data_IF_975291875843
#
_entry.id   IF_975291875843
#
_cell.length_a   1.000
_cell.length_b   1.000
_cell.length_c   1.000
_cell.angle_alpha   90.00
_cell.angle_beta   90.00
_cell.angle_gamma   90.00
#
_symmetry.space_group_name_H-M   'P 1'
#
loop_
_entity.id
_entity.type
_entity.pdbx_description
1 polymer ?
#
# COMPACT_ATOMS: atom_id res chain seq x y z
N UNK A 1 -22.63 69.57 -39.02
CA UNK A 1 -23.00 70.06 -37.49
C UNK A 1 -23.19 68.56 -36.93
N UNK A 2 -22.28 68.08 -36.29
CA UNK A 2 -21.74 67.11 -35.03
C UNK A 2 -22.99 66.29 -35.41
N UNK A 3 -22.34 64.72 -35.61
CA UNK A 3 -22.54 63.28 -35.91
C UNK A 3 -21.97 62.92 -33.94
N UNK A 4 -23.54 62.80 -32.91
CA UNK A 4 -22.94 62.20 -32.09
C UNK A 4 -23.19 60.52 -31.96
N UNK A 5 -22.04 59.83 -32.12
CA UNK A 5 -22.41 58.80 -32.27
C UNK A 5 -21.59 58.05 -31.13
N UNK A 6 -22.72 57.61 -29.98
CA UNK A 6 -22.30 57.06 -28.88
C UNK A 6 -21.37 56.19 -28.99
N UNK A 7 -20.07 56.05 -28.77
CA UNK A 7 -19.11 55.00 -28.37
C UNK A 7 -19.25 53.88 -27.77
N UNK A 8 -20.18 52.88 -27.49
CA UNK A 8 -20.01 51.42 -26.68
C UNK A 8 -18.64 51.01 -26.20
N UNK A 9 -18.04 51.59 -25.39
CA UNK A 9 -16.93 50.76 -25.49
C UNK A 9 -16.63 49.48 -24.56
N UNK A 10 -17.06 48.46 -25.66
CA UNK A 10 -17.15 47.32 -24.81
C UNK A 10 -16.14 46.25 -24.26
N UNK A 11 -15.67 47.07 -22.78
CA UNK A 11 -14.30 46.71 -22.43
C UNK A 11 -14.36 44.50 -22.51
N UNK A 12 -13.54 44.66 -23.71
CA UNK A 12 -12.99 43.48 -24.25
C UNK A 12 -11.81 42.86 -23.15
N UNK A 13 -12.22 42.20 -22.10
CA UNK A 13 -11.34 41.65 -20.97
C UNK A 13 -10.43 40.32 -21.96
N UNK A 14 -8.90 41.02 -22.01
CA UNK A 14 -8.24 39.57 -22.33
C UNK A 14 -8.04 38.86 -21.64
N UNK A 15 -8.87 37.48 -22.09
CA UNK A 15 -9.40 35.90 -21.52
C UNK A 15 -7.53 35.18 -21.75
N UNK A 16 -6.91 35.43 -20.71
CA UNK A 16 -5.37 35.00 -20.59
C UNK A 16 -5.87 33.67 -20.48
N UNK A 17 -5.88 32.86 -21.95
CA UNK A 17 -5.77 31.80 -21.98
C UNK A 17 -4.14 31.25 -21.90
N UNK A 18 -3.81 30.59 -20.44
CA UNK A 18 -2.61 29.94 -20.25
C UNK A 18 -2.21 28.96 -20.91
N UNK A 19 -2.30 29.01 -22.26
CA UNK A 19 -1.43 27.64 -22.78
C UNK A 19 -0.48 27.04 -22.12
N UNK A 20 -1.18 25.39 -21.51
CA UNK A 20 0.21 24.99 -20.32
C UNK A 20 1.51 24.96 -21.36
N UNK A 21 2.26 25.70 -20.54
CA UNK A 21 3.62 25.43 -21.33
C UNK A 21 4.13 24.21 -21.55
N UNK A 22 4.66 23.63 -23.06
CA UNK A 22 5.11 22.44 -22.99
C UNK A 22 6.37 22.09 -22.24
N UNK A 23 7.17 22.59 -21.72
CA UNK A 23 8.02 22.21 -21.03
C UNK A 23 7.70 21.86 -19.53
N UNK A 24 7.11 22.71 -18.65
CA UNK A 24 6.42 22.21 -18.15
C UNK A 24 5.03 20.42 -18.16
N UNK A 25 4.30 20.47 -19.35
CA UNK A 25 3.58 19.29 -19.73
C UNK A 25 4.60 18.12 -19.39
N UNK A 26 5.90 18.49 -19.57
CA UNK A 26 7.11 17.49 -20.15
C UNK A 26 7.96 17.09 -19.18
N UNK A 27 7.71 18.02 -18.07
CA UNK A 27 8.49 18.03 -16.61
C UNK A 27 7.12 17.12 -15.99
N UNK A 28 5.60 17.13 -15.96
CA UNK A 28 4.76 16.55 -15.18
C UNK A 28 4.73 15.42 -15.80
N UNK A 29 5.33 15.15 -17.36
CA UNK A 29 4.97 13.94 -17.56
C UNK A 29 5.92 12.94 -17.37
N UNK A 30 7.52 13.32 -17.26
CA UNK A 30 8.71 13.23 -16.68
C UNK A 30 8.56 12.42 -15.49
N UNK A 31 8.02 13.10 -14.29
CA UNK A 31 7.82 12.87 -13.26
C UNK A 31 6.68 11.88 -12.39
N UNK A 32 5.56 11.71 -13.77
CA UNK A 32 4.07 11.18 -13.64
C UNK A 32 5.18 9.65 -14.10
N UNK A 33 5.96 9.45 -15.01
CA UNK A 33 6.65 8.00 -15.61
C UNK A 33 7.90 7.45 -14.92
N UNK A 34 8.68 8.23 -13.75
CA UNK A 34 9.45 8.12 -12.79
C UNK A 34 8.36 7.84 -11.40
N UNK A 35 7.24 8.34 -11.05
CA UNK A 35 6.77 7.78 -9.87
C UNK A 35 6.09 6.60 -10.05
N UNK A 36 5.55 6.39 -11.69
CA UNK A 36 4.72 5.18 -11.92
C UNK A 36 5.92 3.67 -12.38
N UNK A 37 6.71 4.19 -12.58
CA UNK A 37 8.57 3.12 -12.35
C UNK A 37 8.64 2.89 -10.94
N UNK A 38 8.44 3.48 -10.27
CA UNK A 38 9.05 3.73 -8.73
C UNK A 38 8.00 2.45 -7.98
N UNK A 39 6.93 2.69 -8.15
CA UNK A 39 5.55 1.94 -7.91
C UNK A 39 5.46 0.42 -8.52
N UNK A 40 5.92 0.11 -9.72
CA UNK A 40 6.10 -0.87 -10.18
C UNK A 40 7.37 -1.52 -10.00
N UNK A 41 8.26 -1.21 -9.79
CA UNK A 41 9.53 -1.50 -9.45
C UNK A 41 9.47 -2.53 -7.53
N UNK A 42 8.75 -1.23 -6.98
CA UNK A 42 8.23 -1.64 -5.42
C UNK A 42 7.10 -2.71 -5.40
N UNK A 43 6.33 -3.04 -6.26
CA UNK A 43 5.68 -3.95 -6.23
C UNK A 43 6.02 -5.15 -7.28
N UNK A 44 6.89 -5.19 -7.85
CA UNK A 44 7.55 -6.34 -8.22
C UNK A 44 8.21 -7.15 -7.32
N UNK A 45 9.14 -5.92 -6.25
CA UNK A 45 9.75 -6.36 -5.01
C UNK A 45 8.87 -7.53 -4.32
N UNK A 46 7.65 -6.84 -3.78
CA UNK A 46 6.75 -7.22 -2.64
C UNK A 46 6.60 -9.11 -3.02
N UNK A 47 6.43 -8.71 -5.05
CA UNK A 47 5.68 -10.23 -5.22
C UNK A 47 7.15 -11.10 -5.48
N UNK A 48 8.32 -10.64 -5.67
CA UNK A 48 9.74 -11.55 -5.94
C UNK A 48 10.38 -11.85 -4.58
N UNK A 49 9.60 -11.41 -3.30
CA UNK A 49 10.48 -11.67 -2.25
C UNK A 49 8.91 -11.93 -1.01
N UNK A 50 8.44 -12.89 -1.41
CA UNK A 50 7.30 -13.33 -0.69
C UNK A 50 7.77 -13.87 0.70
N UNK A 51 7.14 -13.10 1.85
CA UNK A 51 7.72 -13.40 3.53
C UNK A 51 7.71 -15.09 3.27
N UNK A 52 8.49 -15.73 3.92
CA UNK A 52 8.25 -17.26 4.28
C UNK A 52 7.28 -17.51 5.38
N UNK A 53 6.17 -17.32 5.05
CA UNK A 53 4.96 -17.87 6.26
C UNK A 53 5.15 -19.35 6.18
N UNK A 54 5.23 -19.79 7.39
CA UNK A 54 4.55 -21.26 7.79
C UNK A 54 3.36 -21.86 6.67
N UNK A 55 3.63 -22.55 5.39
CA UNK A 55 2.64 -22.64 4.91
C UNK A 55 1.50 -23.34 5.36
N UNK A 56 1.87 -23.96 6.35
CA UNK A 56 0.24 -24.70 7.37
C UNK A 56 -0.09 -23.12 7.44
N UNK A 57 -1.34 -23.11 6.79
CA UNK A 57 -2.39 -21.74 7.26
C UNK A 57 -2.86 -22.52 8.43
N UNK A 58 -2.73 -23.39 9.48
CA UNK A 58 -2.83 -23.68 10.42
C UNK A 58 -2.01 -23.40 11.67
N UNK A 59 -2.03 -21.87 12.04
CA UNK A 59 -0.93 -21.52 12.71
C UNK A 59 -1.84 -22.18 14.73
N UNK A 60 -1.23 -23.15 14.92
CA UNK A 60 -1.74 -23.45 15.94
C UNK A 60 -1.22 -23.02 17.14
N UNK A 61 -1.90 -22.94 18.66
CA UNK A 61 -0.92 -21.86 19.59
C UNK A 61 0.08 -22.11 19.54
N UNK A 62 0.57 -20.87 19.22
CA UNK A 62 2.19 -20.60 19.77
C UNK A 62 2.87 -19.70 20.75
N UNK A 63 3.82 -20.40 21.28
CA UNK A 63 4.47 -19.79 22.38
C UNK A 63 5.75 -19.00 22.00
N UNK A 64 5.78 -17.33 22.49
CA UNK A 64 6.70 -16.61 22.40
C UNK A 64 7.95 -17.47 23.00
N UNK A 65 9.12 -17.50 23.09
CA UNK A 65 10.02 -17.59 24.24
C UNK A 65 11.31 -17.34 23.80
N UNK A 66 11.86 -16.63 24.96
CA UNK A 66 13.19 -15.49 24.88
C UNK A 66 14.43 -16.42 24.36
N UNK A 67 15.44 -15.85 24.05
CA UNK A 67 16.51 -16.71 23.61
C UNK A 67 17.19 -17.96 24.63
N UNK A 68 16.91 -17.84 25.71
CA UNK A 68 17.24 -18.79 26.77
C UNK A 68 15.92 -19.98 26.65
N UNK A 69 15.22 -19.72 25.35
CA UNK A 69 14.02 -20.69 25.74
C UNK A 69 12.87 -20.22 26.34
N UNK A 70 13.01 -19.72 27.51
CA UNK A 70 11.49 -19.47 28.91
C UNK A 70 10.78 -18.46 27.83
N UNK A 71 9.23 -19.53 28.45
CA UNK A 71 7.70 -18.49 27.71
C UNK A 71 7.66 -17.11 28.51
N UNK A 72 7.68 -16.80 27.26
CA UNK A 72 7.55 -15.36 27.62
C UNK A 72 5.72 -15.03 27.03
N UNK A 73 4.82 -15.73 26.24
CA UNK A 73 3.47 -15.55 26.43
C UNK A 73 3.32 -16.28 24.83
N UNK A 74 2.09 -17.50 25.00
CA UNK A 74 1.45 -18.01 24.34
C UNK A 74 0.60 -17.45 23.74
N UNK A 75 0.13 -17.31 22.48
CA UNK A 75 -1.08 -16.95 21.84
C UNK A 75 -1.53 -18.37 20.98
N UNK A 76 -3.31 -17.64 21.56
CA UNK A 76 -3.86 -19.09 20.88
C UNK A 76 -3.86 -19.06 19.21
N UNK A 77 -4.41 -20.38 18.42
CA UNK A 77 -4.64 -20.33 17.04
C UNK A 77 -6.08 -19.09 16.94
N UNK A 78 -5.38 -19.34 15.42
CA UNK A 78 -6.73 -18.42 14.49
C UNK A 78 -8.60 -18.52 15.28
N UNK A 79 -8.40 -19.72 15.95
CA UNK A 79 -10.08 -20.26 16.30
C UNK A 79 -10.27 -20.09 17.64
N UNK A 80 -8.69 -19.32 18.34
CA UNK A 80 -9.28 -19.36 19.69
C UNK A 80 -8.76 -20.18 20.66
N UNK A 81 -8.39 -21.32 20.53
CA UNK A 81 -7.76 -22.86 20.62
C UNK A 81 -6.29 -22.61 21.45
N UNK A 82 -5.88 -22.69 22.54
CA UNK A 82 -5.57 -22.85 23.48
C UNK A 82 -4.27 -23.89 23.20
N UNK A 83 -4.68 -25.26 22.86
CA UNK A 83 -4.12 -26.66 22.78
C UNK A 83 -3.51 -26.72 21.62
N UNK A 84 -2.04 -27.46 21.76
CA UNK A 84 -1.02 -27.93 20.99
C UNK A 84 -1.62 -29.66 20.04
N UNK A 85 -1.84 -29.61 18.94
CA UNK A 85 -1.68 -31.00 18.31
C UNK A 85 -1.24 -32.28 18.97
N UNK A 86 -1.89 -33.41 19.37
CA UNK A 86 -1.28 -34.19 19.81
C UNK A 86 -1.51 -35.47 19.27
N UNK A 87 -0.73 -36.75 19.19
CA UNK A 87 -0.78 -37.93 18.10
C UNK A 87 -1.18 -38.50 19.27
N UNK A 88 -1.72 -39.93 19.38
CA UNK A 88 -2.29 -40.94 20.68
C UNK A 88 -1.12 -41.43 21.13
N UNK A 89 0.29 -41.64 20.19
CA UNK A 89 1.44 -41.73 20.62
C UNK A 89 2.26 -41.09 21.70
N UNK A 90 2.17 -39.64 21.53
CA UNK A 90 2.39 -38.64 22.38
C UNK A 90 1.81 -38.71 24.06
N UNK A 91 0.14 -39.40 24.27
CA UNK A 91 -0.61 -39.17 24.90
C UNK A 91 -0.15 -40.66 25.72
N UNK A 92 0.25 -40.43 27.32
CA UNK A 92 0.36 -41.32 27.76
C UNK A 92 -0.24 -42.29 27.65
N UNK A 93 0.03 -43.84 27.93
CA UNK A 93 -1.06 -44.80 27.64
C UNK A 93 -2.06 -45.19 28.90
N UNK A 94 -1.70 -44.71 30.17
CA UNK A 94 -2.61 -44.50 31.07
C UNK A 94 -3.81 -43.48 31.07
N UNK A 95 -4.09 -42.93 29.75
CA UNK A 95 -5.17 -42.42 29.69
C UNK A 95 -5.89 -42.38 28.08
#
# INVERSE_FOLDING_TARGET
MQLMKVWGRRISRPMYRLLPNRRLQQLLRRSALLGASLVLLLFTLDRCLPLQLPTDNQFFARTLVDESGRPLRAFADQYGIWRYPVTLEQVSPSY
#
